data_IF_869981089109
#
_entry.id   IF_869981089109
#
_cell.length_a   1.000
_cell.length_b   1.000
_cell.length_c   1.000
_cell.angle_alpha   90.00
_cell.angle_beta   90.00
_cell.angle_gamma   90.00
#
_symmetry.space_group_name_H-M   'P 1'
#
loop_
_entity.id
_entity.type
_entity.pdbx_description
1 polymer ?
#
# COMPACT_ATOMS: atom_id res chain seq x y z
N UNK A 1 47.43 -7.72 32.07
CA UNK A 1 46.91 -6.74 30.71
C UNK A 1 45.98 -6.80 29.95
N UNK A 2 44.26 -6.39 29.35
CA UNK A 2 43.74 -6.40 28.38
C UNK A 2 44.22 -6.22 27.19
N UNK A 3 44.25 -6.99 25.76
CA UNK A 3 44.73 -6.75 24.53
C UNK A 3 44.00 -5.56 24.29
N UNK A 4 44.91 -4.74 23.23
CA UNK A 4 43.62 -4.03 22.32
C UNK A 4 42.70 -4.23 21.85
N UNK A 5 41.67 -3.83 21.13
CA UNK A 5 40.41 -4.17 20.52
C UNK A 5 41.27 -3.68 19.19
N UNK A 6 40.50 -4.47 17.97
CA UNK A 6 40.82 -4.21 17.14
C UNK A 6 40.70 -2.99 16.47
N UNK A 7 41.00 -2.19 15.27
CA UNK A 7 40.04 -1.19 14.61
C UNK A 7 39.04 -1.23 13.82
N UNK A 8 37.96 -0.43 13.70
CA UNK A 8 37.13 -0.64 13.54
C UNK A 8 37.18 -0.85 11.81
N UNK A 9 37.00 -1.89 11.20
CA UNK A 9 37.15 -2.23 9.43
C UNK A 9 35.83 -1.31 9.19
N UNK A 10 36.34 0.33 8.44
CA UNK A 10 35.39 0.54 7.38
C UNK A 10 35.16 -0.03 6.14
N UNK A 11 34.25 -1.44 6.13
CA UNK A 11 33.64 -1.99 5.46
C UNK A 11 32.46 -0.98 4.48
N UNK A 12 32.79 -0.45 3.55
CA UNK A 12 31.97 -0.32 2.52
C UNK A 12 30.24 -0.45 2.61
N UNK A 13 29.23 0.71 3.42
CA UNK A 13 28.14 0.13 3.88
C UNK A 13 27.28 1.69 3.67
N UNK A 14 27.64 2.52 2.53
CA UNK A 14 27.02 3.06 2.12
C UNK A 14 25.81 2.72 0.86
N UNK A 15 25.82 2.42 0.28
CA UNK A 15 24.93 1.79 -0.21
C UNK A 15 23.70 0.91 0.17
N UNK A 16 23.92 0.51 1.39
CA UNK A 16 22.98 -0.51 1.88
C UNK A 16 22.31 0.81 2.81
N UNK A 17 23.15 1.62 3.26
CA UNK A 17 22.69 3.05 4.16
C UNK A 17 21.45 3.68 3.97
N UNK A 18 21.13 3.85 2.57
CA UNK A 18 19.65 4.60 2.19
C UNK A 18 18.21 3.41 2.23
N UNK A 19 19.07 2.25 1.68
CA UNK A 19 17.70 1.17 1.16
C UNK A 19 17.41 0.43 3.36
N UNK A 20 18.44 1.22 4.30
CA UNK A 20 18.10 0.65 5.60
C UNK A 20 17.39 1.28 6.26
N UNK A 21 17.79 2.74 6.01
CA UNK A 21 17.47 3.87 6.50
C UNK A 21 15.78 4.35 6.09
N UNK A 22 15.57 4.34 4.81
CA UNK A 22 14.54 4.61 4.01
C UNK A 22 13.32 3.24 4.86
N UNK A 23 13.82 2.33 4.59
CA UNK A 23 12.62 1.50 5.38
C UNK A 23 12.68 1.52 7.00
N UNK A 24 13.71 1.74 7.58
CA UNK A 24 13.40 2.22 8.75
C UNK A 24 12.20 3.60 9.20
N UNK A 25 12.35 4.00 8.48
CA UNK A 25 11.72 5.63 8.48
C UNK A 25 10.22 5.02 7.90
N UNK A 26 9.96 4.34 6.78
CA UNK A 26 8.80 3.60 6.40
C UNK A 26 7.96 2.66 7.35
N UNK A 27 8.95 1.73 8.25
CA UNK A 27 8.46 1.40 8.83
C UNK A 27 7.91 2.39 10.10
N UNK A 28 8.84 2.88 10.68
CA UNK A 28 8.01 3.37 12.10
C UNK A 28 7.31 5.43 11.64
N UNK A 29 6.97 4.93 10.63
CA UNK A 29 5.63 5.96 10.56
C UNK A 29 4.45 5.42 9.73
N UNK A 30 4.53 4.05 9.03
CA UNK A 30 3.18 3.23 8.28
C UNK A 30 3.11 2.39 9.63
N UNK A 31 3.19 1.52 9.79
CA UNK A 31 3.47 0.42 10.88
C UNK A 31 3.31 0.39 12.19
N UNK A 32 2.93 1.30 12.72
CA UNK A 32 2.16 1.93 13.95
C UNK A 32 1.43 1.18 14.77
N UNK A 33 1.49 -0.04 15.94
CA UNK A 33 0.88 -0.75 16.76
C UNK A 33 -0.41 0.62 17.42
N UNK A 34 -1.56 0.08 16.67
CA UNK A 34 -2.75 0.72 17.54
C UNK A 34 -3.67 -0.04 18.25
N UNK A 35 -4.24 0.94 19.07
CA UNK A 35 -5.39 0.05 20.29
C UNK A 35 -6.19 -1.03 19.60
N UNK A 36 -6.88 -0.39 18.51
CA UNK A 36 -7.73 -1.54 17.12
C UNK A 36 -7.05 -2.32 16.76
N UNK A 37 -5.77 -3.10 16.76
CA UNK A 37 -4.87 -3.84 15.67
C UNK A 37 -4.65 -5.17 16.36
N UNK A 38 -5.72 -5.76 16.43
CA UNK A 38 -5.66 -7.06 16.40
C UNK A 38 -5.05 -8.22 15.90
N UNK A 39 -3.53 -8.91 15.92
CA UNK A 39 -2.79 -9.97 15.36
C UNK A 39 -3.34 -11.27 15.67
N UNK A 40 -4.01 -11.92 14.50
CA UNK A 40 -4.14 -13.02 14.67
C UNK A 40 -4.05 -13.82 13.50
N UNK A 41 -3.51 -15.33 14.25
CA UNK A 41 -2.56 -16.01 13.10
C UNK A 41 -3.59 -16.67 12.13
N UNK A 42 -4.79 -17.54 12.52
CA UNK A 42 -5.99 -17.48 11.33
C UNK A 42 -6.41 -16.75 10.38
N UNK A 43 -6.28 -15.55 10.54
CA UNK A 43 -6.25 -14.35 9.69
C UNK A 43 -5.14 -14.26 8.72
N UNK A 44 -4.22 -14.25 9.36
CA UNK A 44 -2.81 -14.32 8.92
C UNK A 44 -2.96 -15.63 7.70
N UNK A 45 -3.49 -16.50 8.07
CA UNK A 45 -3.31 -18.12 7.37
C UNK A 45 -4.57 -18.36 6.51
N UNK A 46 -5.46 -17.26 6.37
CA UNK A 46 -6.52 -16.86 5.63
C UNK A 46 -6.48 -16.06 4.46
N UNK A 47 -5.38 -14.59 4.83
CA UNK A 47 -5.13 -13.66 3.74
C UNK A 47 -3.43 -14.62 2.47
N UNK A 48 -3.15 -15.94 3.60
CA UNK A 48 -1.94 -16.60 2.92
C UNK A 48 -2.64 -17.17 1.98
N UNK A 49 -4.01 -17.98 2.76
CA UNK A 49 -4.93 -18.62 1.38
C UNK A 49 -5.27 -18.05 0.04
N UNK A 50 -5.67 -16.95 0.54
CA UNK A 50 -5.85 -16.04 -0.34
C UNK A 50 -5.13 -15.58 -1.51
N UNK A 51 -4.01 -15.31 -1.05
CA UNK A 51 -2.69 -15.00 -1.95
C UNK A 51 -2.63 -16.11 -2.77
N UNK A 52 -2.33 -17.28 -2.67
CA UNK A 52 -2.07 -18.81 -2.83
C UNK A 52 -3.24 -19.14 -4.25
N UNK A 53 -4.46 -18.77 -3.38
CA UNK A 53 -5.63 -18.61 -4.43
C UNK A 53 -5.48 -17.78 -5.50
N UNK A 54 -5.42 -16.55 -5.69
CA UNK A 54 -5.36 -15.88 -6.48
C UNK A 54 -4.06 -16.36 -7.65
N UNK A 55 -2.56 -16.18 -7.04
CA UNK A 55 -1.42 -16.84 -7.49
C UNK A 55 -2.12 -18.19 -8.74
N UNK A 56 -2.27 -19.32 -7.90
CA UNK A 56 -3.09 -20.20 -8.73
C UNK A 56 -3.63 -20.25 -9.56
N UNK A 57 -5.14 -19.09 -9.38
CA UNK A 57 -6.22 -18.50 -10.42
C UNK A 57 -5.49 -17.91 -11.63
N UNK A 58 -4.95 -17.05 -11.42
CA UNK A 58 -3.65 -16.17 -12.67
C UNK A 58 -2.73 -17.37 -13.14
N UNK A 59 -2.34 -18.20 -12.51
CA UNK A 59 -1.82 -19.01 -13.68
C UNK A 59 -2.34 -19.68 -14.64
N UNK A 60 -3.41 -20.78 -13.12
CA UNK A 60 -4.35 -21.62 -14.16
C UNK A 60 -5.36 -20.22 -15.55
N UNK A 61 -5.51 -19.58 -15.60
CA UNK A 61 -5.92 -18.52 -16.54
C UNK A 61 -5.14 -18.28 -17.64
N UNK A 62 -3.91 -18.12 -17.62
CA UNK A 62 -3.28 -17.49 -18.51
C UNK A 62 -2.64 -19.06 -18.94
N UNK A 63 -2.64 -20.06 -18.11
CA UNK A 63 -2.25 -21.09 -19.01
C UNK A 63 -3.39 -21.87 -19.73
N UNK A 64 -4.72 -21.85 -19.31
CA UNK A 64 -6.05 -21.90 -20.47
C UNK A 64 -6.41 -21.37 -21.20
N UNK A 65 -6.60 -19.86 -21.24
CA UNK A 65 -7.02 -18.79 -22.32
C UNK A 65 -6.11 -18.09 -22.55
N UNK A 66 -4.34 -18.68 -22.25
CA UNK A 66 -3.41 -17.15 -22.97
C UNK A 66 -3.36 -16.39 -22.53
N UNK A 67 -2.31 -15.49 -22.82
CA UNK A 67 -2.90 -13.38 -22.66
C UNK A 67 -1.87 -12.78 -24.11
N UNK A 68 -2.72 -12.32 -24.39
CA UNK A 68 -2.16 -11.81 -25.52
C UNK A 68 -0.79 -10.94 -25.52
N UNK A 69 -0.20 -10.69 -24.50
CA UNK A 69 0.94 -10.27 -24.21
C UNK A 69 2.00 -10.96 -23.14
N UNK A 70 1.41 -12.12 -22.98
CA UNK A 70 2.10 -13.22 -22.30
C UNK A 70 2.35 -12.72 -20.61
N UNK A 71 3.77 -12.99 -20.22
CA UNK A 71 3.94 -12.89 -18.78
C UNK A 71 4.15 -11.76 -18.30
N UNK A 72 4.50 -10.83 -19.38
CA UNK A 72 4.97 -9.37 -19.35
C UNK A 72 3.60 -8.29 -19.22
N UNK A 73 2.88 -8.62 -19.75
CA UNK A 73 1.20 -7.98 -19.60
C UNK A 73 0.73 -7.85 -18.18
N UNK A 74 1.04 -9.38 -17.84
CA UNK A 74 0.59 -9.74 -16.15
C UNK A 74 1.72 -8.68 -15.20
N UNK A 75 2.87 -8.77 -15.61
CA UNK A 75 3.93 -7.87 -14.61
C UNK A 75 3.32 -6.70 -14.45
N UNK A 76 3.34 -5.97 -16.18
CA UNK A 76 2.72 -4.67 -15.92
C UNK A 76 1.55 -4.40 -15.38
N UNK A 77 0.69 -4.88 -14.88
CA UNK A 77 -0.54 -4.32 -14.28
C UNK A 77 -0.34 -5.14 -13.13
N UNK A 78 0.58 -5.99 -12.55
CA UNK A 78 0.57 -6.12 -11.33
C UNK A 78 1.13 -5.09 -10.56
N UNK A 79 2.11 -4.11 -11.39
CA UNK A 79 3.42 -3.06 -11.22
C UNK A 79 2.08 -2.31 -11.22
N UNK A 80 1.07 -1.69 -11.97
CA UNK A 80 0.61 -0.69 -12.05
C UNK A 80 -0.35 -0.63 -11.01
N UNK A 81 -0.83 -1.96 -10.55
CA UNK A 81 -1.86 -2.17 -8.91
C UNK A 81 -1.17 -1.33 -8.27
N UNK A 82 -0.17 -2.44 -8.02
CA UNK A 82 0.79 -1.86 -7.06
C UNK A 82 1.07 -0.11 -6.55
N UNK A 83 1.22 0.54 -7.36
CA UNK A 83 1.38 1.76 -7.62
C UNK A 83 -0.28 2.45 -7.69
N UNK A 84 -0.83 2.31 -8.24
CA UNK A 84 -2.48 2.69 -8.06
C UNK A 84 -3.03 2.56 -6.68
N UNK A 85 -2.89 1.65 -6.59
CA UNK A 85 -3.59 0.99 -5.06
C UNK A 85 -3.92 2.12 -4.37
N UNK A 86 -2.36 2.17 -3.74
CA UNK A 86 -2.14 3.40 -2.75
C UNK A 86 -2.48 4.89 -3.01
N UNK A 87 -2.47 5.19 -4.39
CA UNK A 87 -2.81 6.55 -4.80
C UNK A 87 -4.43 6.40 -4.73
N UNK A 88 -5.16 5.64 -5.28
CA UNK A 88 -6.71 5.42 -5.11
C UNK A 88 -6.68 5.15 -3.75
N UNK A 89 -6.16 4.73 -2.64
CA UNK A 89 -6.73 4.63 -1.68
C UNK A 89 -6.30 5.93 -0.61
N UNK A 90 -5.77 7.05 -0.98
CA UNK A 90 -5.81 8.26 -0.99
C UNK A 90 -7.08 9.34 -1.49
N UNK A 91 -7.50 8.95 -2.14
CA UNK A 91 -8.57 9.51 -3.01
C UNK A 91 -9.78 8.78 -2.14
N UNK A 92 -9.83 7.60 -2.09
CA UNK A 92 -11.47 6.80 -1.96
C UNK A 92 -11.09 6.55 -0.05
N UNK A 93 -10.17 6.40 0.71
CA UNK A 93 -9.82 6.35 1.91
C UNK A 93 -10.67 7.55 3.07
N UNK A 94 -10.81 9.14 2.62
CA UNK A 94 -11.11 9.78 3.10
C UNK A 94 -12.56 9.87 2.75
N UNK A 95 -12.64 9.83 2.01
CA UNK A 95 -14.42 9.88 1.31
C UNK A 95 -15.10 8.39 2.16
N UNK A 96 -14.48 7.33 2.03
CA UNK A 96 -14.74 6.24 2.76
C UNK A 96 -14.91 6.14 4.98
N UNK A 97 -13.39 6.91 4.94
CA UNK A 97 -13.62 6.96 6.15
C UNK A 97 -14.90 8.12 6.75
N UNK A 98 -14.84 8.78 6.19
CA UNK A 98 -16.42 10.09 6.23
C UNK A 98 -17.44 9.36 6.37
N UNK A 99 -17.77 9.15 5.20
CA UNK A 99 -19.08 7.77 4.88
C UNK A 99 -19.12 6.90 6.58
N UNK A 100 -18.05 6.04 6.78
CA UNK A 100 -18.07 5.51 7.86
C UNK A 100 -18.05 6.24 9.23
N UNK A 101 -17.67 7.62 9.06
CA UNK A 101 -17.90 8.51 10.95
C UNK A 101 -19.32 9.26 10.29
N UNK A 102 -19.84 9.11 9.38
CA UNK A 102 -21.49 9.46 8.89
C UNK A 102 -22.25 8.31 9.28
N UNK A 103 -22.01 7.37 9.32
CA UNK A 103 -23.01 6.55 9.51
C UNK A 103 -22.93 5.78 11.24
N UNK A 104 -21.83 5.94 12.02
CA UNK A 104 -21.35 5.68 13.20
C UNK A 104 -22.63 6.80 13.75
N UNK A 105 -23.15 6.36 15.03
CA UNK A 105 -23.54 6.62 15.76
C UNK A 105 -22.78 8.13 16.67
N UNK A 106 -24.35 9.38 16.68
CA UNK A 106 -23.96 10.59 17.31
C UNK A 106 -22.89 10.89 18.71
N UNK A 107 -23.07 9.88 19.22
CA UNK A 107 -21.67 10.27 20.65
C UNK A 107 -20.37 9.27 20.17
N UNK A 108 -20.55 8.96 19.27
CA UNK A 108 -18.99 7.93 19.23
C UNK A 108 -18.02 8.84 17.86
N UNK A 109 -19.14 9.91 17.29
CA UNK A 109 -18.50 10.50 15.21
C UNK A 109 -17.16 12.02 17.15
N UNK A 110 -17.32 12.49 17.46
CA UNK A 110 -16.21 12.95 18.07
C UNK A 110 -14.94 12.59 18.61
N UNK A 111 -15.23 11.21 18.91
CA UNK A 111 -13.79 10.03 19.51
C UNK A 111 -12.89 9.39 17.91
N UNK A 112 -14.06 8.92 16.85
CA UNK A 112 -13.61 9.01 15.66
C UNK A 112 -12.80 9.72 15.17
N UNK A 113 -13.41 10.95 14.84
CA UNK A 113 -12.71 12.26 14.37
C UNK A 113 -11.27 12.88 14.95
N UNK A 114 -11.62 12.68 16.39
CA UNK A 114 -10.17 12.70 17.01
C UNK A 114 -9.01 12.02 16.79
N UNK A 115 -9.24 10.57 16.39
CA UNK A 115 -8.26 9.76 16.18
C UNK A 115 -7.66 9.77 14.70
N UNK A 116 -8.57 10.51 13.68
CA UNK A 116 -7.77 10.87 12.10
C UNK A 116 -6.69 11.53 12.51
N UNK A 117 -6.64 12.56 12.83
CA UNK A 117 -5.05 12.60 12.98
C UNK A 117 -3.50 11.82 12.04
N UNK A 118 -4.15 10.70 12.91
CA UNK A 118 -2.77 9.79 12.38
C UNK A 118 -2.72 9.26 11.06
N UNK A 119 -3.82 8.77 10.64
CA UNK A 119 -4.10 8.07 8.97
C UNK A 119 -3.57 9.48 8.13
N UNK A 120 -4.15 10.81 8.75
CA UNK A 120 -4.06 12.11 7.80
C UNK A 120 -2.71 12.59 7.94
N UNK A 121 -1.59 12.21 9.04
CA UNK A 121 -0.49 12.16 8.98
C UNK A 121 0.33 11.52 8.05
N UNK A 122 -0.18 10.38 8.23
CA UNK A 122 0.75 9.10 7.36
C UNK A 122 0.09 9.15 5.86
N UNK A 123 -0.80 9.76 5.68
CA UNK A 123 -1.18 10.11 3.98
C UNK A 123 -0.04 11.36 3.34
N UNK A 124 -0.52 12.25 4.47
CA UNK A 124 0.21 13.85 4.24
C UNK A 124 2.07 13.38 3.84
N UNK A 125 2.78 12.39 5.33
CA UNK A 125 4.02 12.13 4.51
C UNK A 125 4.32 11.20 3.28
N UNK A 126 3.22 10.15 2.93
CA UNK A 126 3.35 9.82 1.70
C UNK A 126 3.06 10.77 0.00
N UNK A 127 2.22 12.13 0.06
CA UNK A 127 1.92 12.98 -0.80
C UNK A 127 3.52 13.53 -0.52
N UNK A 128 3.79 14.32 0.65
CA UNK A 128 5.04 14.96 0.92
C UNK A 128 6.19 14.16 0.20
N UNK A 129 6.53 12.79 0.49
CA UNK A 129 7.48 12.35 -0.28
C UNK A 129 7.41 11.82 -1.80
N UNK A 130 6.27 11.98 -2.34
CA UNK A 130 5.89 11.33 -3.70
C UNK A 130 6.25 13.22 -4.34
N UNK A 131 5.66 13.74 -3.45
CA UNK A 131 6.26 15.47 -4.63
C UNK A 131 7.51 15.65 -3.87
N UNK A 132 8.10 15.51 -3.58
CA UNK A 132 9.49 15.88 -2.82
C UNK A 132 10.54 14.87 -4.12
N UNK A 133 10.24 13.59 -4.05
CA UNK A 133 10.53 12.59 -5.19
C UNK A 133 10.16 13.41 -6.59
N UNK A 134 8.98 13.46 -6.90
CA UNK A 134 8.99 13.89 -8.55
C UNK A 134 9.60 15.40 -8.41
N UNK A 135 9.42 16.83 -8.00
CA UNK A 135 10.56 17.47 -7.70
C UNK A 135 11.99 17.44 -8.07
N UNK A 136 12.42 16.53 -7.10
CA UNK A 136 13.59 15.96 -7.29
C UNK A 136 14.10 15.96 -8.59
N UNK A 137 13.22 14.75 -9.31
CA UNK A 137 13.64 14.14 -11.13
C UNK A 137 13.38 15.17 -11.66
N UNK A 138 12.10 15.99 -11.91
CA UNK A 138 12.14 17.71 -12.78
C UNK A 138 13.40 18.63 -12.30
N UNK A 139 13.78 18.69 -11.16
CA UNK A 139 15.12 19.68 -11.09
C UNK A 139 15.86 18.79 -11.50
N UNK A 140 16.45 17.67 -11.63
CA UNK A 140 17.67 17.01 -12.11
C UNK A 140 17.64 17.45 -13.47
N UNK A 141 16.69 16.84 -14.08
CA UNK A 141 16.19 16.95 -15.92
C UNK A 141 16.18 18.17 -15.54
N UNK A 142 15.92 19.23 -15.24
CA UNK A 142 16.21 20.79 -15.32
C UNK A 142 17.93 21.30 -15.57
N UNK A 143 18.37 20.91 -14.56
CA UNK A 143 19.95 21.38 -14.38
C UNK A 143 21.01 20.44 -15.41
N UNK A 144 19.89 19.25 -15.83
CA UNK A 144 21.28 18.87 -17.37
C UNK A 144 21.19 19.22 -18.45
N UNK A 145 19.77 19.89 -18.48
CA UNK A 145 19.44 20.80 -19.68
C UNK A 145 20.45 21.89 -20.21
N UNK A 146 21.16 22.76 -18.92
CA UNK A 146 21.91 24.08 -18.65
C UNK A 146 23.22 23.36 -18.61
N UNK A 147 24.12 24.91 -19.48
CA UNK A 147 25.24 24.82 -18.92
C UNK A 147 25.77 24.65 -17.63
N UNK A 148 27.04 23.50 -18.14
CA UNK A 148 27.71 23.16 -17.35
C UNK A 148 27.84 24.47 -16.03
N UNK A 149 27.54 24.48 -15.05
CA UNK A 149 27.64 25.39 -13.71
C UNK A 149 28.04 24.84 -12.62
N UNK A 150 29.18 25.06 -11.79
CA UNK A 150 29.42 24.35 -10.69
C UNK A 150 28.11 24.07 -9.94
N UNK A 151 26.99 24.92 -9.94
CA UNK A 151 25.91 24.58 -8.75
C UNK A 151 25.11 23.83 -9.43
N UNK A 152 24.89 23.52 -10.65
CA UNK A 152 24.51 22.46 -11.89
C UNK A 152 24.28 21.53 -11.23
N UNK A 153 25.78 21.12 -11.25
CA UNK A 153 26.31 20.16 -11.00
C UNK A 153 26.30 19.49 -9.37
N UNK A 154 26.36 20.61 -8.49
CA UNK A 154 25.98 20.46 -7.41
C UNK A 154 24.53 19.82 -6.79
N UNK A 155 23.51 20.84 -7.71
CA UNK A 155 22.32 20.48 -7.55
C UNK A 155 21.53 19.42 -8.09
N UNK A 156 22.49 18.49 -8.86
CA UNK A 156 22.29 17.28 -9.69
C UNK A 156 22.76 16.17 -8.78
N UNK A 157 23.67 16.31 -8.40
CA UNK A 157 24.20 15.22 -7.00
C UNK A 157 23.38 15.13 -5.87
N UNK A 158 22.42 17.01 -5.43
CA UNK A 158 21.95 16.59 -4.15
C UNK A 158 20.58 16.16 -4.63
N UNK A 159 19.97 16.59 -6.06
CA UNK A 159 19.06 15.43 -6.58
C UNK A 159 19.13 14.14 -6.40
N UNK A 160 20.18 13.74 -6.89
CA UNK A 160 20.66 11.99 -7.15
C UNK A 160 20.83 11.18 -5.42
N UNK A 161 21.33 11.94 -4.69
CA UNK A 161 21.33 11.38 -3.30
C UNK A 161 19.72 11.84 -2.88
N UNK A 162 19.24 12.47 -3.28
CA UNK A 162 17.69 12.83 -2.58
C UNK A 162 16.56 11.48 -2.82
N UNK A 163 16.60 11.20 -4.63
CA UNK A 163 15.99 9.86 -5.44
C UNK A 163 16.83 8.54 -4.65
N UNK A 164 18.59 8.53 -4.08
CA UNK A 164 19.08 7.41 -3.31
C UNK A 164 18.03 6.83 -2.13
N UNK A 165 17.37 7.83 -1.61
CA UNK A 165 17.31 7.16 -0.36
C UNK A 165 15.80 7.39 -0.42
N UNK A 166 14.97 8.46 -1.64
CA UNK A 166 13.78 8.50 -1.50
C UNK A 166 12.88 7.61 -1.71
N UNK A 167 13.53 6.85 -2.88
CA UNK A 167 13.10 5.19 -3.57
C UNK A 167 12.87 4.29 -2.71
N UNK A 168 14.21 3.92 -2.05
CA UNK A 168 13.72 3.05 -1.03
C UNK A 168 12.38 2.83 -0.17
N UNK A 169 12.63 4.83 0.06
CA UNK A 169 11.97 5.32 1.44
C UNK A 169 10.01 4.49 0.59
N UNK A 170 9.91 5.37 -0.43
CA UNK A 170 8.63 5.11 -1.29
C UNK A 170 8.04 3.83 -1.59
N UNK A 171 8.92 3.01 -2.37
CA UNK A 171 9.09 1.48 -1.59
C UNK A 171 8.13 0.69 -0.72
N UNK A 172 9.03 0.91 0.48
CA UNK A 172 8.22 0.64 1.54
C UNK A 172 7.57 1.25 2.29
N UNK A 173 7.40 2.76 2.15
CA UNK A 173 5.68 3.37 1.87
C UNK A 173 4.83 2.85 1.18
N UNK A 174 4.90 2.37 0.38
CA UNK A 174 3.84 1.58 -0.41
C UNK A 174 3.36 0.16 0.17
N UNK A 175 4.64 -0.70 0.40
CA UNK A 175 4.07 -1.68 0.84
C UNK A 175 3.41 -1.41 2.40
N UNK A 176 3.64 -1.00 2.98
CA UNK A 176 3.32 -0.50 4.48
C UNK A 176 1.61 0.57 4.33
N UNK A 177 1.78 1.16 3.27
CA UNK A 177 0.08 1.35 3.01
C UNK A 177 -0.38 0.54 2.64
N UNK A 178 -0.23 -0.47 1.50
CA UNK A 178 -0.87 -1.65 0.88
C UNK A 178 -1.27 -2.26 2.11
N UNK A 179 -0.33 -2.75 3.34
CA UNK A 179 -0.56 -3.67 3.91
C UNK A 179 -1.49 -2.80 5.24
N UNK A 180 -1.16 -1.57 6.05
CA UNK A 180 -1.88 -1.08 7.60
C UNK A 180 -2.98 -0.16 6.77
N UNK A 181 -3.50 -0.31 5.50
CA UNK A 181 -4.25 0.97 4.60
C UNK A 181 -4.05 2.23 5.57
N UNK A 182 -3.10 2.93 5.45
CA UNK A 182 -2.74 4.14 6.10
C UNK A 182 -2.93 4.09 8.12
N UNK A 183 -2.47 3.41 8.86
CA UNK A 183 -2.92 3.40 9.89
C UNK A 183 -3.98 3.14 10.03
N UNK A 184 -5.70 2.88 9.69
CA UNK A 184 -6.63 2.89 9.97
C UNK A 184 -7.04 2.15 10.88
N UNK A 185 -6.78 1.00 11.07
CA UNK A 185 -6.95 0.47 12.51
C UNK A 185 -6.37 1.35 13.86
N UNK A 186 -5.97 2.51 13.54
CA UNK A 186 -6.09 3.30 15.05
C UNK A 186 -7.10 4.06 15.31
N UNK A 187 -8.05 4.42 14.03
CA UNK A 187 -9.42 5.08 14.47
C UNK A 187 -10.02 4.04 14.63
N UNK A 188 -10.46 2.88 13.72
CA UNK A 188 -11.28 1.73 14.44
C UNK A 188 -10.66 0.43 14.11
N UNK A 189 -10.96 -0.72 14.59
CA UNK A 189 -10.77 -1.95 13.94
C UNK A 189 -11.39 -2.44 12.70
N UNK A 190 -12.38 -1.99 12.39
CA UNK A 190 -13.25 -2.24 11.33
C UNK A 190 -12.79 -1.52 9.80
N UNK A 191 -12.22 -0.59 10.31
CA UNK A 191 -11.48 0.66 9.14
C UNK A 191 -10.86 -0.42 7.90
N UNK A 192 -9.75 -1.12 8.35
CA UNK A 192 -8.62 -1.78 7.89
C UNK A 192 -9.82 -2.14 6.60
N UNK A 193 -11.27 -3.10 7.03
CA UNK A 193 -11.64 -4.29 6.39
C UNK A 193 -12.25 -3.29 5.65
N UNK A 194 -13.33 -2.26 5.54
CA UNK A 194 -14.00 -1.50 5.13
C UNK A 194 -13.08 -0.98 3.46
N UNK A 195 -11.90 -0.46 3.85
CA UNK A 195 -11.03 0.18 3.36
C UNK A 195 -10.65 -0.52 1.87
N UNK A 196 -10.05 -1.91 2.56
CA UNK A 196 -9.73 -3.27 1.13
C UNK A 196 -10.78 -3.31 0.94
N UNK A 197 -11.96 -3.57 1.10
CA UNK A 197 -12.83 -3.63 0.19
C UNK A 197 -13.59 -2.91 -0.96
N UNK A 198 -13.76 -1.59 -0.14
CA UNK A 198 -13.95 -0.56 -1.24
C UNK A 198 -13.08 -0.39 -1.97
N UNK A 199 -11.67 -0.44 -1.98
CA UNK A 199 -10.74 -0.53 -3.15
C UNK A 199 -10.76 -1.54 -3.88
N UNK A 200 -10.90 -2.66 -3.47
CA UNK A 200 -10.40 -4.11 -4.38
C UNK A 200 -12.18 -3.48 -5.15
N UNK A 201 -12.71 -3.50 -4.90
CA UNK A 201 -14.37 -2.91 -5.69
C UNK A 201 -14.14 -1.65 -6.49
N UNK A 202 -13.40 -0.57 -6.35
CA UNK A 202 -13.09 0.21 -6.98
C UNK A 202 -12.22 0.24 -7.99
N UNK A 203 -10.76 -0.54 -8.23
CA UNK A 203 -9.88 -1.00 -8.77
C UNK A 203 -10.44 -2.21 -9.48
N UNK A 204 -11.50 -3.29 -9.49
CA UNK A 204 -12.29 -3.53 -10.46
C UNK A 204 -13.41 -2.69 -11.30
N UNK A 205 -13.91 -1.64 -10.50
CA UNK A 205 -15.05 -0.68 -11.41
C UNK A 205 -13.95 -0.08 -12.14
N UNK A 206 -12.74 0.55 -11.98
CA UNK A 206 -11.85 1.38 -13.24
C UNK A 206 -11.43 0.25 -14.14
N UNK A 207 -11.51 -1.34 -13.92
CA UNK A 207 -10.55 -1.74 -14.67
C UNK A 207 -11.57 -2.54 -16.29
N UNK A 208 -12.62 -2.15 -15.66
CA UNK A 208 -14.53 -2.78 -16.28
C UNK A 208 -14.25 -1.24 -17.06
N UNK A 209 -14.19 -0.09 -16.18
CA UNK A 209 -14.28 1.15 -17.26
C UNK A 209 -13.05 2.05 -18.55
N UNK A 210 -11.97 0.90 -17.82
CA UNK A 210 -10.77 1.17 -18.75
C UNK A 210 -10.54 0.52 -20.00
N UNK A 211 -10.85 -1.00 -19.28
CA UNK A 211 -10.19 -1.75 -20.60
C UNK A 211 -11.60 -2.88 -21.11
N UNK A 212 -12.73 -2.72 -20.60
CA UNK A 212 -14.38 -3.65 -20.55
C UNK A 212 -13.90 -4.68 -20.04
N UNK A 213 -14.45 -5.74 -20.55
CA UNK A 213 -14.08 -7.17 -19.82
C UNK A 213 -13.39 -8.05 -20.42
N UNK A 214 -12.92 -9.04 -19.30
CA UNK A 214 -11.84 -9.83 -20.03
C UNK A 214 -12.11 -10.12 -21.20
N UNK A 215 -11.29 -10.20 -22.32
CA UNK A 215 -11.84 -10.61 -23.89
C UNK A 215 -11.91 -12.28 -23.88
N UNK A 216 -10.91 -12.99 -23.61
CA UNK A 216 -10.45 -14.02 -23.43
C UNK A 216 -11.39 -14.95 -22.44
N UNK A 217 -11.76 -16.52 -23.18
CA UNK A 217 -12.53 -17.28 -22.72
C UNK A 217 -14.66 -17.17 -22.66
N UNK A 218 -15.12 -17.80 -22.11
CA UNK A 218 -16.57 -18.07 -21.76
C UNK A 218 -16.61 -16.89 -21.01
N UNK A 219 -18.20 -16.34 -20.73
CA UNK A 219 -18.36 -15.20 -20.24
C UNK A 219 -18.21 -15.75 -18.70
N UNK A 220 -18.44 -16.79 -17.66
CA UNK A 220 -18.32 -17.26 -16.79
C UNK A 220 -16.59 -17.13 -16.65
N UNK A 221 -16.07 -17.29 -17.29
CA UNK A 221 -14.56 -17.37 -17.16
C UNK A 221 -13.85 -15.82 -16.70
N UNK A 222 -14.59 -14.85 -17.22
CA UNK A 222 -14.60 -13.40 -17.59
C UNK A 222 -15.28 -12.98 -15.70
N UNK A 223 -16.73 -13.47 -15.62
CA UNK A 223 -17.17 -12.82 -14.45
C UNK A 223 -15.97 -13.41 -13.24
N UNK A 224 -15.67 -14.58 -13.45
CA UNK A 224 -15.00 -15.71 -12.33
C UNK A 224 -13.47 -13.98 -12.14
N UNK A 225 -12.82 -13.86 -13.09
CA UNK A 225 -11.59 -13.22 -13.19
C UNK A 225 -11.69 -11.75 -13.16
N UNK A 226 -12.91 -11.72 -13.43
CA UNK A 226 -13.52 -9.93 -12.92
C UNK A 226 -13.70 -9.79 -11.43
N UNK A 227 -14.80 -10.77 -10.73
CA UNK A 227 -15.27 -10.21 -9.62
C UNK A 227 -14.70 -11.63 -8.72
N UNK A 228 -13.56 -12.62 -8.90
CA UNK A 228 -13.48 -13.67 -8.51
C UNK A 228 -12.33 -12.79 -7.31
N UNK A 229 -11.48 -11.62 -7.82
CA UNK A 229 -10.52 -10.84 -6.70
C UNK A 229 -11.59 -10.44 -5.21
N UNK A 230 -12.14 -9.20 -6.26
CA UNK A 230 -13.25 -8.43 -5.33
C UNK A 230 -14.13 -9.48 -4.18
N UNK A 231 -14.77 -10.46 -4.80
CA UNK A 231 -15.80 -11.72 -3.90
C UNK A 231 -14.85 -12.03 -2.92
N UNK A 232 -13.69 -12.83 -3.00
CA UNK A 232 -12.62 -13.15 -2.05
C UNK A 232 -12.83 -12.64 -1.24
N UNK A 233 -12.14 -11.23 -1.22
CA UNK A 233 -11.75 -9.86 -0.60
C UNK A 233 -12.89 -9.84 0.76
N UNK A 234 -14.28 -9.63 -0.01
CA UNK A 234 -15.39 -9.21 0.82
C UNK A 234 -15.87 -9.96 1.45
N UNK A 235 -15.62 -11.24 1.66
CA UNK A 235 -16.38 -12.80 2.07
C UNK A 235 -15.13 -12.70 3.21
N UNK A 236 -13.59 -13.01 3.23
CA UNK A 236 -13.01 -13.01 4.42
C UNK A 236 -12.96 -11.74 4.90
N UNK A 237 -13.18 -10.66 4.70
CA UNK A 237 -13.16 -9.24 5.30
C UNK A 237 -14.35 -9.11 6.16
N UNK A 238 -15.78 -9.72 5.48
CA UNK A 238 -16.76 -9.93 6.53
C UNK A 238 -16.39 -10.76 7.54
N UNK A 239 -15.58 -12.26 7.41
CA UNK A 239 -15.29 -12.78 8.22
C UNK A 239 -14.82 -12.44 9.32
N UNK A 240 -13.85 -12.05 9.33
CA UNK A 240 -12.75 -11.37 10.04
C UNK A 240 -13.62 -10.43 10.97
N UNK A 241 -14.47 -9.49 10.57
CA UNK A 241 -15.43 -8.67 11.21
C UNK A 241 -16.40 -9.30 11.89
N UNK A 242 -17.38 -10.34 11.28
CA UNK A 242 -17.33 -11.46 11.98
C UNK A 242 -16.87 -11.90 13.42
N UNK A 243 -15.98 -12.39 13.24
CA UNK A 243 -14.72 -13.26 14.15
C UNK A 243 -14.64 -11.62 15.60
N UNK A 244 -14.13 -10.77 14.68
CA UNK A 244 -13.05 -9.10 15.63
C UNK A 244 -15.00 -9.47 16.61
N UNK A 245 -16.21 -9.52 16.20
CA UNK A 245 -17.34 -9.23 17.16
C UNK A 245 -17.47 -10.35 17.92
N UNK A 246 -17.51 -11.27 17.63
CA UNK A 246 -17.67 -12.75 18.34
C UNK A 246 -16.68 -12.90 19.47
N UNK A 247 -15.56 -12.79 19.11
CA UNK A 247 -14.11 -13.35 19.64
C UNK A 247 -13.62 -12.85 20.52
N UNK A 248 -13.22 -11.40 20.10
CA UNK A 248 -12.72 -9.97 20.66
C UNK A 248 -14.10 -8.88 21.25
N UNK A 249 -15.02 -9.12 21.07
CA UNK A 249 -15.95 -8.28 21.59
C UNK A 249 -16.12 -6.39 20.98
N UNK A 250 -15.23 -7.12 19.88
CA UNK A 250 -15.15 -5.57 19.43
C UNK A 250 -16.21 -5.65 18.59
N UNK A 251 -17.59 -4.66 18.83
CA UNK A 251 -18.62 -4.10 18.54
C UNK A 251 -18.35 -2.67 18.47
N UNK A 252 -19.31 -2.14 17.15
CA UNK A 252 -19.53 -1.20 16.80
C UNK A 252 -20.63 -0.82 18.02
N UNK A 253 -20.56 -0.78 18.91
CA UNK A 253 -21.90 -1.18 19.98
C UNK A 253 -22.57 0.41 19.89
N UNK A 254 -23.72 0.10 19.62
CA UNK A 254 -24.99 1.46 19.90
C UNK A 254 -24.67 1.63 21.19
#
# INVERSE_FOLDING_TARGET
PPLPLPPPRARFRLSLGALRTGRAWADALFNRPGPGRVEDPTVRQAQLWRTAAGAVSTVALVHAYGTDGGWSELLDDGVFRLVTAPLLLVLLGPLVVTLFIRQAPPRYRPVLRSRLWLPAKTVGWFFGSYLVCVSALVGIFWATEQVASPWNILAGLVGLAALAWMLPFLFFALLNTARYAFNAATVHAYLPAVLTISLVWALAGISVLADGMPHNGPLQAQLAALLGGPVTVSVISVWELHRLRTRFGVRLRT
#
